data_IF_532470671344
#
_entry.id   IF_532470671344
#
_cell.length_a   1.000
_cell.length_b   1.000
_cell.length_c   1.000
_cell.angle_alpha   90.00
_cell.angle_beta   90.00
_cell.angle_gamma   90.00
#
_symmetry.space_group_name_H-M   'P 1'
#
loop_
_entity.id
_entity.type
_entity.pdbx_description
1 polymer ?
#
# COMPACT_ATOMS: atom_id res chain seq x y z
N UNK A 1 -19.85 -16.04 -14.90
CA UNK A 1 -18.60 -14.98 -14.77
C UNK A 1 -17.96 -15.17 -13.27
N UNK A 2 -16.41 -15.30 -13.81
CA UNK A 2 -16.13 -15.39 -12.32
C UNK A 2 -15.30 -14.03 -11.44
N UNK A 3 -15.84 -13.56 -10.72
CA UNK A 3 -15.63 -12.28 -9.67
C UNK A 3 -13.97 -12.81 -9.88
N UNK A 4 -13.27 -11.75 -10.40
CA UNK A 4 -11.88 -11.82 -10.08
C UNK A 4 -11.88 -11.14 -8.54
N UNK A 5 -11.35 -12.56 -7.51
CA UNK A 5 -11.78 -12.41 -5.87
C UNK A 5 -10.73 -11.03 -5.33
N UNK A 6 -9.54 -10.55 -6.16
CA UNK A 6 -8.66 -9.20 -6.38
C UNK A 6 -9.28 -8.19 -6.32
N UNK A 7 -10.35 -8.42 -7.64
CA UNK A 7 -10.81 -7.01 -7.86
C UNK A 7 -12.25 -6.68 -6.88
N UNK A 8 -12.44 -7.29 -6.45
CA UNK A 8 -13.68 -7.21 -5.36
C UNK A 8 -13.16 -7.12 -4.23
N UNK A 9 -12.03 -7.66 -3.42
CA UNK A 9 -11.78 -7.37 -2.21
C UNK A 9 -10.84 -5.61 -2.37
N UNK A 10 -10.39 -5.53 -3.49
CA UNK A 10 -9.51 -4.33 -3.49
C UNK A 10 -10.68 -3.05 -3.63
N UNK A 11 -11.80 -2.93 -4.33
CA UNK A 11 -13.06 -2.20 -4.28
C UNK A 11 -13.67 -2.22 -2.53
N UNK A 12 -13.59 -3.44 -1.53
CA UNK A 12 -14.02 -3.21 -0.65
C UNK A 12 -13.75 -2.46 0.08
N UNK A 13 -12.01 -2.65 -0.03
CA UNK A 13 -11.01 -1.76 0.70
C UNK A 13 -11.10 -0.36 0.63
N UNK A 14 -10.70 -0.50 -0.64
CA UNK A 14 -11.57 1.22 -0.94
C UNK A 14 -12.42 1.98 -0.68
N UNK A 15 -13.79 1.29 -0.44
CA UNK A 15 -14.84 1.56 0.09
C UNK A 15 -14.64 1.83 1.44
N UNK A 16 -13.93 0.91 2.32
CA UNK A 16 -13.57 1.23 3.83
C UNK A 16 -13.25 1.99 3.99
N UNK A 17 -12.00 2.62 3.22
CA UNK A 17 -11.38 3.84 3.29
C UNK A 17 -12.22 5.04 3.15
N UNK A 18 -12.92 5.22 1.84
CA UNK A 18 -13.85 6.11 1.86
C UNK A 18 -14.93 6.61 3.19
N UNK A 19 -15.62 5.27 3.68
CA UNK A 19 -15.95 5.41 4.74
C UNK A 19 -15.78 5.86 5.95
N UNK A 20 -14.19 5.53 6.41
CA UNK A 20 -13.73 5.83 7.63
C UNK A 20 -13.41 7.71 7.32
N UNK A 21 -12.81 7.77 6.07
CA UNK A 21 -12.76 9.55 5.53
C UNK A 21 -14.17 10.71 5.94
N UNK A 22 -15.12 9.92 5.71
CA UNK A 22 -16.63 10.75 5.74
C UNK A 22 -16.98 10.42 7.00
N UNK A 23 -16.65 9.54 7.76
CA UNK A 23 -17.55 9.81 9.44
C UNK A 23 -16.16 9.37 9.86
N UNK A 24 -15.36 10.02 10.32
CA UNK A 24 -13.81 9.44 11.13
C UNK A 24 -13.93 8.83 12.58
N UNK A 25 -14.67 10.20 13.11
CA UNK A 25 -15.52 10.14 14.79
C UNK A 25 -15.92 8.62 15.02
N UNK A 26 -16.76 8.35 14.45
CA UNK A 26 -17.39 6.76 14.39
C UNK A 26 -16.19 5.54 14.46
N UNK A 27 -14.87 6.01 13.59
CA UNK A 27 -14.13 4.77 13.65
C UNK A 27 -12.68 4.64 14.99
N UNK A 28 -13.35 5.58 16.10
CA UNK A 28 -12.60 5.81 16.97
C UNK A 28 -11.69 7.21 17.18
N UNK A 29 -10.77 7.17 17.83
CA UNK A 29 -9.85 8.51 17.91
C UNK A 29 -9.28 8.46 17.01
N UNK A 30 -8.45 9.85 16.59
CA UNK A 30 -8.09 10.79 15.19
C UNK A 30 -6.70 9.61 14.92
N UNK A 31 -5.81 9.17 16.31
CA UNK A 31 -4.90 8.32 16.21
C UNK A 31 -5.20 6.71 15.96
N UNK A 32 -6.21 6.67 16.10
CA UNK A 32 -6.70 4.91 15.21
C UNK A 32 -7.25 5.11 14.02
N UNK A 33 -7.75 6.15 13.78
CA UNK A 33 -8.44 6.39 12.34
C UNK A 33 -7.11 6.22 11.50
N UNK A 34 -6.35 7.42 11.78
CA UNK A 34 -4.93 7.47 11.28
C UNK A 34 -4.33 5.86 10.96
N UNK A 35 -4.22 4.82 11.76
CA UNK A 35 -3.36 3.33 11.73
C UNK A 35 -4.25 2.52 11.12
N UNK A 36 -5.73 2.82 11.32
CA UNK A 36 -6.27 2.13 10.49
C UNK A 36 -6.52 2.22 9.26
N UNK A 37 -6.40 3.84 8.82
CA UNK A 37 -6.12 3.86 6.68
C UNK A 37 -4.53 3.64 6.54
N UNK A 38 -4.11 3.75 7.20
CA UNK A 38 -2.13 3.03 6.78
C UNK A 38 -2.31 1.80 6.31
N UNK A 39 -2.90 0.72 7.54
CA UNK A 39 -2.80 -0.66 7.13
C UNK A 39 -4.00 -1.25 5.90
N UNK A 40 -4.98 0.12 5.36
CA UNK A 40 -5.79 -0.57 4.71
C UNK A 40 -5.49 -0.20 3.25
N UNK A 41 -4.06 0.92 3.20
CA UNK A 41 -3.67 1.14 1.94
C UNK A 41 -2.63 0.31 2.11
N UNK A 42 -2.00 -0.29 2.73
CA UNK A 42 -0.83 -1.21 3.05
C UNK A 42 -1.45 -2.90 2.26
N UNK A 43 -2.87 -3.41 2.85
CA UNK A 43 -3.65 -4.27 2.42
C UNK A 43 -4.05 -4.00 0.97
N UNK A 44 -4.35 -2.88 0.47
CA UNK A 44 -4.92 -2.54 -0.84
C UNK A 44 -3.78 -2.84 -2.03
N UNK A 45 -2.51 -2.30 -1.16
CA UNK A 45 -1.48 -2.66 -2.37
C UNK A 45 -0.75 -4.22 -2.54
N UNK A 46 -0.85 -5.03 -0.99
CA UNK A 46 -0.95 -6.29 -1.25
C UNK A 46 -1.55 -6.88 -2.45
N UNK A 47 -3.06 -6.63 -2.19
CA UNK A 47 -4.32 -7.06 -2.62
C UNK A 47 -3.91 -6.75 -4.27
N UNK A 48 -3.46 -6.06 -4.68
CA UNK A 48 -3.06 -5.35 -5.96
C UNK A 48 -1.79 -6.12 -6.70
N UNK A 49 -0.99 -6.61 -5.82
CA UNK A 49 0.05 -7.44 -6.19
C UNK A 49 1.17 -6.73 -6.14
N UNK A 50 1.45 -5.74 -5.84
CA UNK A 50 2.45 -4.07 -5.13
C UNK A 50 4.00 -5.47 -4.61
N UNK A 51 4.88 -4.97 -5.32
CA UNK A 51 6.33 -5.41 -4.42
C UNK A 51 6.43 -5.06 -2.90
N UNK A 52 6.58 -6.45 -2.34
CA UNK A 52 6.67 -6.46 -0.80
C UNK A 52 7.64 -5.04 -0.23
N UNK A 53 8.59 -4.27 -1.03
CA UNK A 53 9.77 -3.69 -0.72
C UNK A 53 8.30 -2.41 -0.94
N UNK A 54 7.87 -2.06 -1.56
CA UNK A 54 6.66 -1.10 -1.83
C UNK A 54 5.61 -0.91 -0.62
N UNK A 55 5.24 -2.02 -0.53
CA UNK A 55 4.01 -2.28 1.41
C UNK A 55 4.76 -1.93 2.48
N UNK A 56 6.52 -2.32 2.45
CA UNK A 56 6.96 -2.31 3.71
C UNK A 56 7.43 -0.64 3.80
N UNK A 57 7.38 0.73 2.46
CA UNK A 57 7.73 2.09 2.69
C UNK A 57 6.66 2.67 2.92
N UNK A 58 4.67 2.15 2.69
CA UNK A 58 4.24 2.94 3.01
C UNK A 58 3.91 3.99 4.20
N UNK A 59 4.70 3.35 5.52
CA UNK A 59 5.19 4.21 6.85
C UNK A 59 5.99 5.72 6.31
N UNK A 60 7.11 5.31 5.56
CA UNK A 60 8.09 6.06 4.94
C UNK A 60 7.46 7.19 4.10
N UNK A 61 6.59 7.17 3.45
CA UNK A 61 6.12 7.96 2.38
C UNK A 61 5.08 8.64 3.18
N UNK A 62 4.09 7.76 4.24
CA UNK A 62 3.38 9.09 4.85
C UNK A 62 4.31 9.95 5.86
N UNK A 63 5.27 9.69 6.82
CA UNK A 63 6.14 10.41 7.23
C UNK A 63 6.05 11.72 6.46
N UNK A 64 7.05 10.82 5.05
CA UNK A 64 7.75 12.42 4.15
C UNK A 64 6.45 13.00 3.52
N UNK A 65 5.32 12.64 3.89
CA UNK A 65 4.46 13.45 3.48
C UNK A 65 3.80 14.25 4.13
N UNK A 66 3.46 13.23 5.43
CA UNK A 66 3.07 14.42 7.13
C UNK A 66 4.41 15.84 6.94
N UNK A 67 6.24 15.46 6.50
CA UNK A 67 6.95 16.67 6.52
C UNK A 67 7.42 17.73 5.52
N UNK A 68 6.42 17.44 4.62
CA UNK A 68 6.32 18.40 3.27
C UNK A 68 4.76 19.33 3.84
N UNK A 69 3.69 18.86 4.36
CA UNK A 69 1.91 19.22 4.22
C UNK A 69 2.30 20.23 6.13
N UNK A 70 2.91 19.71 6.60
CA UNK A 70 3.32 20.32 8.71
C UNK A 70 4.79 19.96 8.73
N UNK A 71 5.86 20.94 9.01
CA UNK A 71 6.52 20.70 9.36
C UNK A 71 6.71 20.84 10.85
N UNK A 72 7.41 19.36 11.16
CA UNK A 72 7.45 18.90 12.62
C UNK A 72 8.29 17.41 13.01
N UNK A 73 8.35 17.67 14.28
CA UNK A 73 9.11 15.69 14.41
C UNK A 73 8.23 14.82 13.93
N UNK A 74 8.78 13.47 13.79
CA UNK A 74 8.02 12.62 12.98
C UNK A 74 6.99 11.73 14.03
N UNK A 75 6.17 12.45 14.48
CA UNK A 75 4.94 12.03 15.18
C UNK A 75 3.60 11.81 14.36
N UNK A 76 2.58 11.05 14.82
CA UNK A 76 1.28 10.99 13.84
C UNK A 76 0.45 12.19 14.06
N UNK A 77 0.03 12.03 12.49
CA UNK A 77 -0.50 13.06 12.34
C UNK A 77 -2.06 14.06 13.44
N UNK A 78 -2.31 13.25 13.88
CA UNK A 78 -3.12 13.33 14.86
C UNK A 78 -2.29 14.62 16.24
N UNK A 79 -1.39 14.00 16.54
CA UNK A 79 -0.97 14.41 17.70
C UNK A 79 0.06 15.54 16.58
N UNK A 80 0.55 15.93 15.73
CA UNK A 80 0.64 16.72 15.21
C UNK A 80 -0.26 17.97 14.75
N UNK A 81 -2.00 17.53 15.03
CA UNK A 81 -2.64 18.83 14.76
C UNK A 81 -3.78 19.06 16.22
N UNK A 82 -2.91 18.74 17.45
CA UNK A 82 -3.23 18.62 18.74
C UNK A 82 -4.43 17.93 18.97
N UNK A 83 -4.60 16.94 18.44
CA UNK A 83 -6.42 16.09 18.58
C UNK A 83 -5.83 14.53 19.31
N UNK A 84 -6.96 15.47 20.21
CA UNK A 84 -7.13 13.83 21.26
C UNK A 84 -8.35 13.51 21.14
N UNK A 85 -9.90 13.86 20.99
CA UNK A 85 -10.57 13.25 21.15
C UNK A 85 -11.40 12.75 19.44
N UNK A 86 -11.25 13.92 18.67
CA UNK A 86 -11.78 14.61 17.44
C UNK A 86 -11.36 14.43 16.25
N UNK A 87 -11.57 14.04 15.09
CA UNK A 87 -11.05 14.54 13.94
C UNK A 87 -11.39 16.01 13.15
N UNK A 88 -10.78 16.80 12.95
CA UNK A 88 -11.29 17.70 11.97
C UNK A 88 -11.17 18.05 10.88
N UNK A 89 -11.68 18.88 10.11
CA UNK A 89 -11.46 19.00 8.67
C UNK A 89 -10.23 18.94 8.09
N UNK A 90 -9.13 19.29 8.92
CA UNK A 90 -7.69 19.47 8.69
C UNK A 90 -6.89 18.09 8.77
N UNK A 91 -7.34 17.36 9.40
CA UNK A 91 -6.97 15.96 9.48
C UNK A 91 -7.53 14.96 8.19
N UNK A 92 -8.75 15.29 8.07
CA UNK A 92 -9.02 14.55 7.25
C UNK A 92 -8.44 15.07 5.71
N UNK A 93 -8.48 16.22 5.87
CA UNK A 93 -8.19 16.54 4.40
C UNK A 93 -6.45 15.94 3.68
N UNK A 94 -5.83 15.94 4.57
CA UNK A 94 -4.39 15.39 4.79
C UNK A 94 -4.36 14.12 4.59
N UNK A 95 -5.01 13.32 5.22
CA UNK A 95 -4.94 11.53 4.88
C UNK A 95 -6.05 12.00 3.39
N UNK A 96 -6.85 12.41 3.04
CA UNK A 96 -7.44 12.66 1.89
C UNK A 96 -6.32 12.91 0.72
N UNK A 97 -5.34 12.94 0.85
CA UNK A 97 -4.72 13.69 0.04
C UNK A 97 -3.24 12.89 -0.07
N UNK A 98 -2.83 12.62 1.45
CA UNK A 98 -1.88 11.43 1.13
C UNK A 98 -2.59 9.81 0.62
N UNK A 99 -3.49 9.65 0.71
CA UNK A 99 -4.73 8.52 -0.16
C UNK A 99 -4.72 8.84 -1.52
N UNK A 100 -4.67 9.92 -2.22
CA UNK A 100 -4.88 10.06 -3.31
C UNK A 100 -3.54 10.33 -4.29
N UNK A 101 -1.98 10.52 -3.54
CA UNK A 101 -0.94 10.25 -3.81
C UNK A 101 -1.11 8.85 -3.76
N UNK A 102 -1.27 8.00 -2.37
CA UNK A 102 -0.48 6.48 -2.91
C UNK A 102 -1.96 5.66 -3.85
N UNK A 103 -2.83 6.16 -4.30
CA UNK A 103 -3.58 5.79 -5.41
C UNK A 103 -2.81 5.76 -7.03
N UNK A 104 -2.36 6.81 -6.74
CA UNK A 104 -1.59 7.38 -8.00
C UNK A 104 -0.42 6.67 -8.29
N UNK A 105 0.29 6.81 -7.19
CA UNK A 105 1.65 5.42 -7.30
C UNK A 105 1.15 4.59 -7.31
N UNK A 106 0.09 3.84 -6.70
CA UNK A 106 0.21 1.99 -6.92
C UNK A 106 -0.60 1.91 -8.32
N UNK A 107 -1.38 2.83 -9.13
CA UNK A 107 -1.69 2.54 -10.69
C UNK A 107 -0.36 2.70 -11.53
N UNK A 108 0.63 3.97 -11.24
CA UNK A 108 2.31 3.63 -11.89
C UNK A 108 3.11 2.94 -11.76
N UNK A 109 2.99 1.97 -10.32
CA UNK A 109 3.56 0.99 -10.45
C UNK A 109 3.27 -0.18 -11.20
N UNK A 110 2.53 -0.43 -11.62
CA UNK A 110 1.99 -1.26 -12.49
C UNK A 110 2.51 -1.34 -13.76
N UNK A 111 3.21 -0.16 -14.13
CA UNK A 111 4.31 0.32 -15.12
C UNK A 111 5.42 -0.46 -15.48
N UNK A 112 5.84 -0.71 -13.73
CA UNK A 112 7.91 -0.85 -13.72
C UNK A 112 7.88 -2.53 -14.06
N UNK A 113 6.98 -3.59 -13.39
CA UNK A 113 7.24 -4.77 -12.91
C UNK A 113 6.78 -5.59 -14.66
N UNK A 114 6.57 -4.75 -15.84
CA UNK A 114 6.31 -5.87 -17.22
C UNK A 114 7.46 -5.01 -18.02
N UNK A 115 8.12 -4.14 -17.22
CA UNK A 115 9.70 -4.01 -18.40
C UNK A 115 10.84 -4.86 -17.74
N UNK A 116 11.00 -5.62 -16.63
CA UNK A 116 11.88 -6.47 -16.49
C UNK A 116 11.50 -7.83 -16.35
N UNK A 117 10.65 -8.77 -17.37
CA UNK A 117 10.94 -9.87 -17.97
C UNK A 117 12.53 -10.30 -18.07
N UNK A 118 13.20 -11.02 -16.93
CA UNK A 118 14.52 -11.72 -17.22
C UNK A 118 14.41 -12.80 -18.35
N UNK A 119 15.13 -12.31 -19.44
CA UNK A 119 15.45 -13.32 -20.46
C UNK A 119 15.47 -14.88 -20.16
N UNK A 120 15.15 -15.66 -19.51
CA UNK A 120 15.70 -16.98 -19.16
C UNK A 120 16.44 -17.56 -19.84
N UNK A 121 17.27 -17.78 -20.00
CA UNK A 121 18.44 -18.55 -20.81
C UNK A 121 17.50 -19.32 -21.11
N UNK A 122 17.68 -19.95 -22.81
CA UNK A 122 17.16 -21.33 -22.78
C UNK A 122 17.60 -22.45 -22.43
N UNK A 123 16.78 -23.39 -21.93
CA UNK A 123 17.16 -24.77 -21.56
C UNK A 123 17.69 -25.34 -22.16
N UNK A 124 19.10 -25.43 -22.93
CA UNK A 124 19.36 -26.61 -23.69
C UNK A 124 18.80 -28.00 -23.14
N UNK A 125 17.72 -28.53 -23.68
CA UNK A 125 17.45 -30.12 -23.69
C UNK A 125 18.41 -30.76 -25.02
N UNK A 126 19.43 -31.30 -24.69
CA UNK A 126 20.26 -32.60 -25.08
C UNK A 126 21.22 -32.93 -24.76
N UNK A 127 22.45 -33.90 -24.43
CA UNK A 127 21.71 -35.22 -24.85
C UNK A 127 22.42 -35.90 -23.85
N UNK A 128 21.99 -37.20 -23.59
CA UNK A 128 22.53 -38.77 -23.15
C UNK A 128 23.38 -38.89 -22.12
N UNK A 129 22.92 -39.59 -20.93
CA UNK A 129 23.38 -41.40 -20.61
C UNK A 129 25.22 -41.62 -21.23
N UNK A 130 25.27 -41.95 -19.77
CA UNK A 130 25.78 -42.94 -19.47
C UNK A 130 26.37 -43.41 -18.01
N UNK A 131 25.62 -44.28 -17.57
CA UNK A 131 25.84 -45.11 -16.44
C UNK A 131 27.21 -46.13 -16.80
N UNK A 132 27.77 -45.80 -15.80
CA UNK A 132 29.44 -47.35 -15.87
C UNK A 132 29.39 -47.22 -13.98
N UNK A 133 29.21 -48.53 -13.54
CA UNK A 133 29.62 -49.16 -12.45
C UNK A 133 30.93 -49.13 -12.10
N UNK A 134 31.50 -49.58 -11.10
CA UNK A 134 32.99 -50.24 -10.58
C UNK A 134 33.83 -49.11 -10.50
N UNK A 135 34.25 -49.36 -9.01
CA UNK A 135 35.87 -49.59 -8.62
C UNK A 135 35.23 -49.57 -6.93
#
# INVERSE_FOLDING_TARGET
MAVNVSQGMADFIAHRMASILRTPDGWGPPHAVELQLLLLIEMLHVVRGAPREYVDTVMERYARHLGSVIPGPPTPLALRLGLEDQADERFVAILRDFLNAEMRLGSEGRLVSEAVAPKLPARDDQTTATLVAEA
#
